data_IF_755146060646
#
_entry.id   IF_755146060646
#
_cell.length_a   1.000
_cell.length_b   1.000
_cell.length_c   1.000
_cell.angle_alpha   90.00
_cell.angle_beta   90.00
_cell.angle_gamma   90.00
#
_symmetry.space_group_name_H-M   'P 1'
#
loop_
_entity.id
_entity.type
_entity.pdbx_description
1 polymer ?
#
# COMPACT_ATOMS: atom_id res chain seq x y z
N UNK A 1 -66.82 -39.60 24.49
CA UNK A 1 -66.23 -38.68 23.80
C UNK A 1 -66.38 -37.67 23.81
N UNK A 2 -66.29 -36.59 24.37
CA UNK A 2 -66.37 -34.95 24.97
C UNK A 2 -65.52 -34.50 25.64
N UNK A 3 -64.44 -34.14 25.52
CA UNK A 3 -63.31 -33.50 25.83
C UNK A 3 -61.90 -32.99 25.27
N UNK A 4 -61.68 -33.19 23.91
CA UNK A 4 -60.45 -33.01 23.57
C UNK A 4 -60.03 -31.60 22.74
N UNK A 5 -61.47 -31.03 22.58
CA UNK A 5 -61.72 -30.22 21.65
C UNK A 5 -61.28 -28.65 22.06
N UNK A 6 -60.79 -28.18 23.59
CA UNK A 6 -60.44 -26.79 23.51
C UNK A 6 -59.10 -26.91 24.13
N UNK A 7 -58.36 -27.97 23.62
CA UNK A 7 -56.96 -28.03 24.30
C UNK A 7 -55.74 -27.65 23.19
N UNK A 8 -56.95 -27.71 21.49
CA UNK A 8 -55.79 -27.48 20.23
C UNK A 8 -55.72 -26.63 20.10
N UNK A 9 -56.85 -25.12 20.36
CA UNK A 9 -56.95 -23.93 20.20
C UNK A 9 -56.25 -22.73 21.24
N UNK A 10 -55.39 -23.69 22.31
CA UNK A 10 -55.07 -23.03 23.66
C UNK A 10 -53.84 -22.97 22.90
N UNK A 11 -53.21 -23.83 22.07
CA UNK A 11 -52.00 -24.13 21.70
C UNK A 11 -51.20 -23.36 20.19
N UNK A 12 -52.41 -22.73 19.77
CA UNK A 12 -52.08 -21.90 18.55
C UNK A 12 -52.04 -20.54 18.96
N UNK A 13 -52.22 -20.49 19.83
CA UNK A 13 -52.21 -18.70 20.26
C UNK A 13 -50.87 -18.15 21.10
N UNK A 14 -50.24 -19.65 21.31
CA UNK A 14 -48.48 -19.06 21.70
C UNK A 14 -47.49 -19.22 20.82
N UNK A 15 -47.89 -18.95 19.54
CA UNK A 15 -46.66 -18.80 18.69
C UNK A 15 -46.93 -18.02 17.79
N UNK A 16 -47.70 -16.81 18.40
CA UNK A 16 -47.71 -15.75 17.33
C UNK A 16 -47.25 -14.05 18.18
N UNK A 17 -46.34 -14.80 19.13
CA UNK A 17 -45.86 -13.55 19.72
C UNK A 17 -44.63 -13.44 20.23
N UNK A 18 -43.66 -14.47 19.72
CA UNK A 18 -41.86 -14.59 19.70
C UNK A 18 -41.42 -13.37 18.97
N UNK A 19 -42.47 -13.74 18.00
CA UNK A 19 -41.32 -12.60 16.94
C UNK A 19 -42.00 -10.92 17.04
N UNK A 20 -42.49 -10.44 17.62
CA UNK A 20 -42.54 -8.87 18.09
C UNK A 20 -41.20 -8.83 18.96
N UNK A 21 -41.27 -9.35 20.26
CA UNK A 21 -40.34 -9.11 21.12
C UNK A 21 -38.61 -9.20 20.88
N UNK A 22 -38.56 -10.03 20.08
CA UNK A 22 -37.39 -10.53 19.68
C UNK A 22 -36.99 -8.95 18.44
N UNK A 23 -37.60 -8.35 17.84
CA UNK A 23 -37.63 -7.25 16.60
C UNK A 23 -37.39 -6.15 18.14
N UNK A 24 -38.54 -5.73 18.88
CA UNK A 24 -37.93 -4.86 19.80
C UNK A 24 -36.78 -4.63 20.79
N UNK A 25 -35.93 -5.73 20.79
CA UNK A 25 -34.88 -6.00 21.58
C UNK A 25 -33.47 -5.68 20.76
N UNK A 26 -33.92 -6.18 19.08
CA UNK A 26 -32.92 -5.76 17.99
C UNK A 26 -32.90 -4.13 17.37
N UNK A 27 -33.75 -3.79 17.27
CA UNK A 27 -34.27 -2.52 16.78
C UNK A 27 -33.96 -1.57 17.94
N UNK A 28 -33.85 -1.50 19.14
CA UNK A 28 -33.92 -0.78 20.42
C UNK A 28 -34.94 -0.40 21.17
N UNK A 29 -35.48 0.16 22.03
CA UNK A 29 -36.74 1.02 23.24
C UNK A 29 -36.79 2.27 22.52
N UNK A 30 -36.03 2.57 21.03
CA UNK A 30 -36.41 3.92 20.52
C UNK A 30 -38.08 4.44 21.10
N UNK A 31 -37.89 5.43 21.82
CA UNK A 31 -39.85 6.00 21.63
C UNK A 31 -39.81 6.39 20.48
N UNK A 32 -40.10 6.03 19.34
CA UNK A 32 -40.28 6.41 18.20
C UNK A 32 -41.66 7.68 18.46
N UNK A 33 -41.40 9.09 18.72
CA UNK A 33 -42.33 9.74 18.18
C UNK A 33 -43.00 10.22 17.14
N UNK A 34 -43.86 10.95 17.37
CA UNK A 34 -44.59 11.46 15.67
C UNK A 34 -43.66 11.93 15.09
N UNK A 35 -42.63 12.04 14.71
CA UNK A 35 -41.29 12.08 13.75
C UNK A 35 -40.94 11.33 13.43
N UNK A 36 -40.82 9.86 13.34
CA UNK A 36 -40.67 8.53 12.67
C UNK A 36 -40.86 9.15 11.03
N UNK A 37 -39.70 8.72 10.71
CA UNK A 37 -39.40 8.37 9.37
C UNK A 37 -39.14 6.73 9.06
N UNK A 38 -38.51 6.31 7.91
CA UNK A 38 -38.06 5.11 7.52
C UNK A 38 -36.66 4.98 7.17
N UNK A 39 -35.91 4.42 7.35
CA UNK A 39 -35.00 3.83 6.62
C UNK A 39 -35.11 2.75 6.05
N UNK A 40 -35.27 2.40 4.38
CA UNK A 40 -34.97 1.34 3.24
C UNK A 40 -34.26 0.99 3.02
N UNK A 41 -33.37 -0.01 3.60
CA UNK A 41 -31.76 -0.66 3.12
C UNK A 41 -31.34 -1.62 2.08
N UNK A 42 -30.76 -1.65 0.70
CA UNK A 42 -30.11 -2.31 0.11
C UNK A 42 -28.54 -2.61 0.02
N UNK A 43 -28.73 -4.13 0.30
CA UNK A 43 -27.03 -4.08 0.50
C UNK A 43 -26.52 -5.06 -0.48
N UNK A 44 -25.84 -4.73 -0.71
CA UNK A 44 -24.88 -5.70 -1.81
C UNK A 44 -23.31 -5.71 -1.44
N UNK A 45 -22.60 -6.97 -1.66
CA UNK A 45 -21.43 -6.91 -1.72
C UNK A 45 -20.77 -6.81 -3.20
N UNK A 46 -19.66 -6.19 -2.69
CA UNK A 46 -18.97 -5.95 -4.14
C UNK A 46 -17.56 -6.24 -4.11
N UNK A 47 -16.26 -6.41 -5.20
CA UNK A 47 -15.27 -6.76 -5.36
C UNK A 47 -14.93 -6.85 -6.58
N UNK A 48 -13.91 -5.56 -6.64
CA UNK A 48 -13.08 -4.92 -8.04
C UNK A 48 -14.55 -4.44 -8.68
N UNK A 49 -15.43 -3.44 -8.21
CA UNK A 49 -16.49 -3.11 -8.77
C UNK A 49 -17.90 -4.08 -9.28
N UNK A 50 -17.81 -4.98 -8.94
CA UNK A 50 -18.70 -6.10 -9.46
C UNK A 50 -19.84 -6.61 -8.09
N UNK A 51 -20.87 -6.61 -8.67
CA UNK A 51 -21.78 -7.13 -7.57
C UNK A 51 -21.81 -8.64 -7.38
N UNK A 52 -20.97 -8.92 -6.23
CA UNK A 52 -21.52 -10.47 -5.89
C UNK A 52 -22.61 -11.15 -5.76
N UNK A 53 -22.30 -12.46 -6.72
CA UNK A 53 -23.95 -12.90 -6.49
C UNK A 53 -23.91 -13.87 -5.28
N UNK A 54 -24.70 -14.74 -4.92
CA UNK A 54 -24.73 -15.94 -4.40
C UNK A 54 -23.81 -17.35 -4.20
N UNK A 55 -23.12 -17.29 -5.72
CA UNK A 55 -22.25 -18.20 -6.28
C UNK A 55 -20.73 -17.93 -5.46
N UNK A 56 -20.20 -17.56 -4.98
CA UNK A 56 -19.19 -17.27 -4.40
C UNK A 56 -17.77 -17.19 -5.77
N UNK A 57 -18.24 -17.33 -6.68
CA UNK A 57 -17.42 -16.80 -8.08
C UNK A 57 -17.94 -15.46 -8.67
N UNK A 58 -16.82 -14.75 -8.51
CA UNK A 58 -17.33 -13.33 -9.26
C UNK A 58 -16.62 -13.70 -10.79
N UNK A 59 -17.41 -13.27 -11.62
CA UNK A 59 -17.09 -13.18 -13.00
C UNK A 59 -17.29 -11.73 -13.92
N UNK A 60 -16.59 -11.33 -14.43
CA UNK A 60 -16.61 -9.85 -15.30
C UNK A 60 -16.05 -10.15 -16.01
N UNK A 61 -16.77 -10.10 -17.63
CA UNK A 61 -16.73 -10.30 -18.49
C UNK A 61 -16.06 -11.51 -19.12
N UNK A 62 -16.27 -12.68 -18.47
CA UNK A 62 -15.93 -13.70 -18.41
C UNK A 62 -14.74 -14.42 -17.72
N UNK A 63 -13.93 -13.55 -17.31
CA UNK A 63 -12.63 -13.68 -16.25
C UNK A 63 -13.11 -14.08 -14.98
N UNK A 64 -12.75 -14.99 -14.06
CA UNK A 64 -13.11 -15.15 -13.05
C UNK A 64 -12.14 -13.90 -12.15
N UNK A 65 -13.25 -12.99 -10.99
CA UNK A 65 -12.26 -12.21 -10.53
C UNK A 65 -11.64 -12.18 -9.32
N UNK A 66 -12.71 -13.72 -8.49
CA UNK A 66 -12.48 -13.72 -7.18
C UNK A 66 -13.24 -15.15 -6.72
N UNK A 67 -12.96 -15.75 -5.71
CA UNK A 67 -13.50 -17.16 -5.30
C UNK A 67 -13.22 -16.70 -3.93
N UNK A 68 -15.04 -16.40 -2.95
CA UNK A 68 -15.21 -16.64 -1.86
C UNK A 68 -16.35 -17.35 -1.34
N UNK A 69 -15.72 -17.64 -0.22
CA UNK A 69 -16.60 -18.26 0.88
C UNK A 69 -18.64 -17.82 0.46
N UNK A 70 -19.79 -18.81 0.60
CA UNK A 70 -21.04 -17.69 0.45
C UNK A 70 -21.31 -16.88 2.01
N UNK A 71 -20.74 -17.34 2.87
CA UNK A 71 -20.75 -16.49 4.35
C UNK A 71 -20.32 -15.56 3.94
N UNK A 72 -18.47 -14.84 3.11
CA UNK A 72 -18.18 -13.47 3.49
C UNK A 72 -19.25 -13.07 2.18
N UNK A 73 -19.94 -13.11 1.52
CA UNK A 73 -20.40 -12.34 0.47
C UNK A 73 -21.89 -12.18 0.54
N UNK A 74 -22.40 -12.95 1.57
CA UNK A 74 -23.66 -13.25 1.52
C UNK A 74 -24.58 -12.46 2.70
N UNK A 75 -24.99 -10.98 1.77
CA UNK A 75 -24.68 -9.89 3.06
C UNK A 75 -26.19 -10.29 4.23
N UNK A 76 -27.01 -11.54 3.97
CA UNK A 76 -28.17 -11.73 5.15
C UNK A 76 -27.38 -12.21 6.35
N UNK A 77 -25.87 -12.20 5.81
CA UNK A 77 -25.27 -12.92 6.94
C UNK A 77 -24.15 -11.80 7.81
N UNK A 78 -24.57 -10.22 7.74
CA UNK A 78 -23.72 -9.33 7.91
C UNK A 78 -24.18 -8.61 8.88
N UNK A 79 -23.67 -8.27 9.86
CA UNK A 79 -24.32 -7.24 11.00
C UNK A 79 -24.39 -6.30 10.25
N UNK A 80 -25.58 -5.08 10.53
CA UNK A 80 -25.95 -4.01 10.33
C UNK A 80 -25.76 -3.12 11.84
N UNK A 81 -25.14 -2.16 11.67
CA UNK A 81 -25.64 -0.77 12.98
C UNK A 81 -25.78 0.42 12.29
N UNK A 82 -26.80 0.98 12.70
CA UNK A 82 -27.03 2.21 12.68
C UNK A 82 -26.99 2.90 13.89
N UNK A 83 -26.19 3.85 13.50
CA UNK A 83 -25.62 4.94 14.41
C UNK A 83 -26.76 6.59 14.28
N UNK A 84 -26.91 7.18 15.20
CA UNK A 84 -27.30 8.87 15.05
C UNK A 84 -25.69 9.40 15.55
N UNK A 85 -25.86 10.68 14.50
CA UNK A 85 -24.45 10.79 14.50
C UNK A 85 -24.29 12.30 14.81
N UNK A 86 -25.55 12.20 15.46
CA UNK A 86 -25.48 13.95 16.64
C UNK A 86 -25.39 13.14 18.09
N UNK A 87 -25.89 12.15 18.42
CA UNK A 87 -25.94 12.06 19.77
C UNK A 87 -24.59 10.57 20.02
N UNK A 88 -24.27 10.05 18.61
CA UNK A 88 -23.46 8.85 18.51
C UNK A 88 -24.10 7.74 19.31
N UNK A 89 -25.41 7.44 19.67
CA UNK A 89 -26.23 6.34 20.05
C UNK A 89 -26.19 5.34 18.84
N UNK A 90 -26.18 3.99 19.05
CA UNK A 90 -26.63 2.89 18.58
C UNK A 90 -27.91 3.26 18.71
N UNK A 91 -28.67 3.16 17.53
CA UNK A 91 -29.80 2.85 17.33
C UNK A 91 -30.70 1.86 17.44
N UNK A 92 -30.05 1.15 16.22
CA UNK A 92 -30.23 -0.04 15.55
C UNK A 92 -29.15 -1.17 15.45
N UNK A 93 -29.29 -2.49 15.70
CA UNK A 93 -27.86 -3.50 15.64
C UNK A 93 -28.71 -4.86 15.77
N UNK A 94 -28.09 -5.54 14.57
CA UNK A 94 -28.96 -7.18 14.19
C UNK A 94 -27.62 -7.80 12.63
N UNK A 95 -28.29 -9.02 12.81
CA UNK A 95 -28.03 -9.68 11.30
C UNK A 95 -29.10 -8.95 10.50
N UNK A 96 -28.31 -8.75 9.22
CA UNK A 96 -29.28 -8.21 8.01
C UNK A 96 -30.59 -9.14 7.75
N UNK A 97 -30.49 -10.54 7.69
CA UNK A 97 -31.52 -11.50 8.07
C UNK A 97 -32.38 -11.44 8.91
N UNK A 98 -32.27 -10.90 10.39
CA UNK A 98 -33.17 -10.86 11.26
C UNK A 98 -33.70 -9.32 11.30
N UNK A 99 -32.95 -8.23 10.74
CA UNK A 99 -33.68 -7.05 9.91
C UNK A 99 -34.80 -7.30 9.21
N UNK A 100 -34.86 -8.24 8.20
CA UNK A 100 -35.64 -8.33 6.93
C UNK A 100 -36.87 -8.14 7.47
N UNK A 101 -37.90 -7.84 7.42
CA UNK A 101 -39.44 -7.42 7.11
C UNK A 101 -39.91 -9.09 6.19
N UNK A 102 -41.38 -9.18 6.63
CA UNK A 102 -41.82 -10.82 5.76
C UNK A 102 -41.73 -10.36 3.91
N UNK A 103 -41.03 -9.60 3.24
CA UNK A 103 -41.13 -9.56 2.08
C UNK A 103 -39.85 -8.92 1.91
N UNK A 104 -39.16 -9.39 2.91
CA UNK A 104 -37.38 -9.96 2.38
C UNK A 104 -36.67 -8.38 2.78
N UNK A 105 -37.30 -7.37 3.22
CA UNK A 105 -36.84 -5.86 3.13
C UNK A 105 -36.27 -5.59 4.41
N UNK A 106 -35.42 -4.84 4.79
CA UNK A 106 -34.73 -3.82 6.01
C UNK A 106 -35.33 -2.72 5.66
N UNK A 107 -36.17 -2.49 6.42
CA UNK A 107 -37.01 -1.03 7.20
C UNK A 107 -37.13 -0.74 8.15
N UNK A 108 -36.36 -0.23 8.93
CA UNK A 108 -35.94 0.77 9.97
C UNK A 108 -36.57 2.27 10.61
N UNK A 109 -37.35 1.82 11.21
CA UNK A 109 -38.22 2.96 11.58
C UNK A 109 -37.23 3.75 12.64
N UNK A 110 -36.97 5.37 11.85
CA UNK A 110 -35.89 6.30 13.49
C UNK A 110 -36.64 7.62 12.85
N UNK A 111 -36.29 8.20 13.87
CA UNK A 111 -36.60 9.52 14.00
C UNK A 111 -35.95 10.84 13.31
N UNK A 112 -36.70 11.90 13.26
CA UNK A 112 -36.07 12.75 12.06
C UNK A 112 -34.72 12.89 12.64
N UNK A 113 -33.84 13.27 11.84
CA UNK A 113 -32.28 13.04 12.07
C UNK A 113 -31.20 12.85 11.29
N UNK A 114 -29.90 12.86 11.87
CA UNK A 114 -28.66 12.45 11.03
C UNK A 114 -28.06 10.95 11.35
N UNK A 115 -27.90 10.15 10.60
CA UNK A 115 -27.46 8.75 10.95
C UNK A 115 -26.31 8.36 9.95
N UNK A 116 -25.29 7.24 10.79
CA UNK A 116 -24.54 6.38 9.77
C UNK A 116 -25.42 5.06 9.59
N UNK A 117 -24.90 4.44 8.63
CA UNK A 117 -25.33 2.95 8.70
C UNK A 117 -24.17 2.15 8.15
N UNK A 118 -23.38 1.30 8.80
CA UNK A 118 -22.40 0.60 8.56
C UNK A 118 -22.38 -1.01 8.91
N UNK A 119 -22.44 -2.02 7.50
CA UNK A 119 -22.45 -3.43 7.90
C UNK A 119 -20.86 -3.85 7.11
N UNK A 120 -21.10 -5.16 7.60
CA UNK A 120 -19.80 -5.98 7.89
C UNK A 120 -19.90 -7.45 8.13
N UNK A 121 -19.40 -8.11 7.41
CA UNK A 121 -19.53 -9.60 7.79
C UNK A 121 -19.09 -10.56 9.12
N UNK A 122 -18.11 -9.72 9.71
CA UNK A 122 -17.54 -10.11 10.47
C UNK A 122 -16.53 -8.90 11.18
N UNK A 123 -16.61 -9.00 12.73
CA UNK A 123 -15.96 -8.17 13.43
C UNK A 123 -14.33 -8.12 13.36
N UNK A 124 -13.94 -7.59 11.96
CA UNK A 124 -12.59 -7.66 11.04
C UNK A 124 -12.14 -6.29 11.32
N UNK A 125 -12.63 -5.06 11.40
CA UNK A 125 -11.49 -3.97 12.00
C UNK A 125 -10.44 -3.71 12.93
N UNK A 126 -10.27 -4.58 13.52
CA UNK A 126 -9.05 -4.90 14.65
C UNK A 126 -8.67 -5.98 13.85
N UNK A 127 -8.76 -6.65 13.27
CA UNK A 127 -7.78 -8.16 13.01
C UNK A 127 -6.82 -7.53 12.24
N UNK A 128 -4.90 -7.63 12.68
CA UNK A 128 -3.91 -7.11 11.68
C UNK A 128 -4.36 -8.36 10.40
N UNK A 129 -4.21 -9.47 10.73
CA UNK A 129 -4.11 -10.99 9.30
C UNK A 129 -5.48 -11.56 9.54
N UNK A 130 -5.84 -11.79 8.40
CA UNK A 130 -6.74 -13.28 8.21
C UNK A 130 -6.76 -14.27 7.54
N UNK A 131 -7.43 -15.21 7.17
CA UNK A 131 -7.83 -16.08 6.30
C UNK A 131 -8.98 -15.58 5.72
N UNK A 132 -9.56 -14.89 6.13
CA UNK A 132 -11.03 -14.96 5.73
C UNK A 132 -11.26 -12.77 5.42
N UNK A 133 -11.62 -12.49 4.28
CA UNK A 133 -12.28 -11.58 3.85
C UNK A 133 -12.66 -10.54 4.39
N UNK A 134 -12.49 -9.36 4.54
CA UNK A 134 -13.41 -8.86 5.62
C UNK A 134 -13.89 -7.67 4.48
N UNK A 135 -15.43 -7.99 4.57
CA UNK A 135 -16.17 -6.74 3.89
C UNK A 135 -16.94 -5.88 4.46
N UNK A 136 -16.93 -4.41 4.15
CA UNK A 136 -17.39 -3.31 4.76
C UNK A 136 -17.95 -2.56 4.14
N UNK A 137 -19.18 -1.96 4.76
CA UNK A 137 -19.78 -0.87 3.82
C UNK A 137 -20.55 0.11 5.03
N UNK A 138 -19.99 1.49 4.92
CA UNK A 138 -20.57 2.40 5.81
C UNK A 138 -21.31 3.48 4.61
N UNK A 139 -22.51 4.47 4.91
CA UNK A 139 -22.56 5.60 4.34
C UNK A 139 -23.63 6.39 5.55
N UNK A 140 -23.25 7.80 5.26
CA UNK A 140 -24.44 8.86 6.19
C UNK A 140 -25.01 8.87 5.08
N UNK A 141 -26.57 9.22 5.58
CA UNK A 141 -27.62 9.80 5.16
C UNK A 141 -28.86 10.43 6.77
N UNK A 142 -29.76 11.03 5.99
CA UNK A 142 -30.85 11.63 6.60
C UNK A 142 -32.34 11.39 6.79
N UNK A 143 -32.68 11.48 7.90
CA UNK A 143 -34.19 11.02 8.31
C UNK A 143 -35.23 11.77 7.90
N UNK A 144 -36.67 12.15 7.14
CA UNK A 144 -37.20 13.30 7.76
C UNK A 144 -38.31 12.33 8.14
N UNK A 145 -39.92 13.15 9.09
CA UNK A 145 -40.43 12.41 9.12
C UNK A 145 -41.53 12.57 8.49
N UNK A 146 -41.94 11.16 8.17
CA UNK A 146 -42.59 10.41 7.38
C UNK A 146 -42.48 9.86 5.96
N UNK A 147 -41.68 10.07 5.81
CA UNK A 147 -40.82 9.96 4.60
C UNK A 147 -39.66 8.54 4.41
N UNK A 148 -40.02 8.10 3.56
CA UNK A 148 -38.80 6.63 3.41
C UNK A 148 -37.46 7.52 2.52
N UNK A 149 -36.32 6.80 3.22
CA UNK A 149 -35.40 7.37 2.62
C UNK A 149 -34.61 5.81 2.23
N UNK A 150 -34.33 5.83 0.90
CA UNK A 150 -33.81 4.51 0.54
C UNK A 150 -32.09 5.15 0.94
N UNK A 151 -31.47 3.81 1.21
CA UNK A 151 -30.26 3.93 1.02
C UNK A 151 -29.27 2.28 0.49
N UNK A 152 -28.61 2.96 -0.28
CA UNK A 152 -27.77 1.63 -1.37
C UNK A 152 -26.67 2.02 -0.41
N UNK A 153 -26.63 0.39 0.23
CA UNK A 153 -25.10 0.01 0.90
C UNK A 153 -24.08 -0.86 -0.35
N UNK A 154 -22.80 -0.53 -0.44
CA UNK A 154 -22.15 -1.49 -1.03
C UNK A 154 -21.09 -1.65 -0.20
N UNK A 155 -20.86 -2.85 0.48
CA UNK A 155 -20.01 -3.55 1.45
C UNK A 155 -18.66 -4.06 0.17
N UNK A 156 -17.77 -3.40 0.37
CA UNK A 156 -16.76 -3.60 -0.46
C UNK A 156 -15.70 -4.26 0.94
N UNK A 157 -14.60 -5.19 -0.36
CA UNK A 157 -13.29 -5.79 0.70
C UNK A 157 -12.17 -4.12 1.37
N UNK A 158 -12.67 -4.64 2.46
CA UNK A 158 -11.73 -3.29 3.61
C UNK A 158 -11.22 -3.65 4.23
N UNK A 159 -9.61 -4.71 3.50
CA UNK A 159 -8.30 -5.16 3.25
C UNK A 159 -7.85 -5.16 2.21
N UNK A 160 -6.42 -5.65 2.05
CA UNK A 160 -5.39 -5.66 1.34
C UNK A 160 -5.21 -7.24 1.05
N UNK A 161 -5.62 -7.96 -0.08
CA UNK A 161 -5.69 -9.68 -0.34
C UNK A 161 -3.93 -9.42 -0.66
N UNK A 162 -3.57 -10.88 -0.08
CA UNK A 162 -2.18 -10.98 -0.04
C UNK A 162 -2.30 -12.43 -0.86
N UNK A 163 -1.59 -12.87 -1.81
CA UNK A 163 -1.25 -14.62 -1.57
C UNK A 163 0.30 -14.99 -2.26
N UNK A 164 0.98 -15.65 -1.83
CA UNK A 164 2.46 -15.88 -2.04
C UNK A 164 2.78 -17.28 -2.39
N UNK A 165 3.52 -17.34 -3.94
CA UNK A 165 3.85 -18.34 -4.40
C UNK A 165 5.17 -18.97 -4.43
N UNK A 166 5.65 -19.64 -4.90
CA UNK A 166 7.03 -20.13 -5.05
C UNK A 166 7.45 -21.18 -6.28
N UNK A 167 8.02 -21.11 -7.48
CA UNK A 167 8.11 -21.30 -8.22
C UNK A 167 8.37 -22.77 -8.29
N UNK A 168 8.55 -23.78 -9.33
CA UNK A 168 9.27 -24.96 -9.55
C UNK A 168 10.72 -24.88 -8.99
N UNK A 169 11.31 -23.78 -10.03
CA UNK A 169 12.95 -23.89 -10.09
C UNK A 169 12.70 -23.09 -8.38
N UNK A 170 12.56 -22.27 -7.54
CA UNK A 170 12.63 -22.29 -6.18
C UNK A 170 12.72 -23.37 -5.44
N UNK A 171 11.62 -24.39 -5.72
CA UNK A 171 11.60 -25.66 -4.83
C UNK A 171 12.50 -26.56 -5.31
N UNK A 172 13.58 -26.37 -6.62
CA UNK A 172 13.84 -27.17 -7.05
C UNK A 172 15.59 -26.87 -6.42
N UNK A 173 15.66 -25.34 -5.68
CA UNK A 173 16.82 -24.70 -5.59
C UNK A 173 17.38 -25.05 -3.59
N UNK A 174 16.26 -24.96 -3.54
CA UNK A 174 15.62 -24.85 -1.85
C UNK A 174 15.09 -25.60 -1.27
N UNK A 175 16.17 -25.99 -0.11
CA UNK A 175 14.87 -27.02 1.50
C UNK A 175 13.82 -26.56 1.30
N UNK A 176 12.96 -27.85 2.04
CA UNK A 176 11.76 -27.21 2.74
C UNK A 176 11.59 -26.08 3.95
N UNK A 177 12.72 -25.98 4.78
CA UNK A 177 12.73 -24.60 5.75
C UNK A 177 12.99 -23.56 5.65
N UNK A 178 12.66 -22.79 4.36
CA UNK A 178 12.48 -21.63 4.01
C UNK A 178 11.52 -21.20 4.99
N UNK A 179 11.13 -19.85 5.31
CA UNK A 179 10.52 -19.07 6.11
C UNK A 179 10.75 -17.63 4.93
N UNK A 180 9.14 -17.11 4.39
CA UNK A 180 8.80 -16.01 4.29
C UNK A 180 8.02 -14.91 4.79
N UNK A 181 8.08 -13.77 4.95
CA UNK A 181 7.72 -13.00 5.59
C UNK A 181 7.14 -11.56 5.04
N UNK A 182 5.92 -11.32 4.69
CA UNK A 182 5.57 -10.26 4.21
C UNK A 182 4.96 -9.26 5.11
N UNK A 183 5.39 -8.25 5.69
CA UNK A 183 5.05 -7.36 6.48
C UNK A 183 4.69 -6.00 5.88
N UNK A 184 3.34 -5.12 6.35
CA UNK A 184 3.07 -3.99 5.54
C UNK A 184 3.99 -2.64 6.33
N UNK A 185 4.72 -3.09 7.03
CA UNK A 185 5.14 -1.92 7.58
C UNK A 185 4.57 -1.18 8.67
N UNK A 186 3.22 -1.57 9.43
CA UNK A 186 2.27 -1.22 10.36
C UNK A 186 1.79 -2.10 11.40
N UNK A 187 1.32 -3.24 11.20
CA UNK A 187 0.22 -3.80 11.86
C UNK A 187 0.02 -4.56 11.85
N UNK A 188 0.47 -5.76 10.51
CA UNK A 188 0.07 -6.63 10.13
C UNK A 188 1.40 -7.45 9.32
N UNK A 189 1.97 -8.45 9.55
CA UNK A 189 2.91 -9.21 8.81
C UNK A 189 2.22 -10.94 8.85
N UNK A 190 2.50 -11.63 8.16
CA UNK A 190 2.49 -13.07 7.60
C UNK A 190 3.55 -13.80 7.55
N UNK A 191 4.09 -15.07 7.91
CA UNK A 191 4.98 -15.78 7.67
C UNK A 191 4.64 -16.93 6.84
N UNK A 192 4.95 -17.06 5.60
CA UNK A 192 4.97 -18.11 4.41
C UNK A 192 5.65 -18.81 4.63
N UNK A 193 5.56 -20.60 4.76
CA UNK A 193 6.49 -21.64 4.28
C UNK A 193 5.36 -22.60 3.57
N UNK A 194 6.15 -24.11 3.61
CA UNK A 194 5.58 -25.10 2.86
C UNK A 194 3.90 -25.27 3.01
N UNK A 195 3.82 -25.05 4.02
CA UNK A 195 2.51 -25.70 4.12
C UNK A 195 1.19 -24.22 4.15
N UNK A 196 1.73 -23.50 3.98
CA UNK A 196 0.11 -22.36 3.89
C UNK A 196 0.94 -21.67 2.62
N UNK A 197 1.81 -21.83 1.62
CA UNK A 197 1.83 -21.30 0.22
C UNK A 197 0.67 -21.50 -0.43
N UNK A 198 0.33 -20.86 -1.34
CA UNK A 198 -1.05 -20.10 -2.48
C UNK A 198 -2.34 -20.22 -1.85
N UNK A 199 -2.18 -19.82 -0.29
CA UNK A 199 -3.23 -19.58 0.41
C UNK A 199 -3.34 -18.07 0.65
N UNK A 200 -5.10 -17.42 0.57
CA UNK A 200 -4.96 -16.07 0.38
C UNK A 200 -5.08 -15.87 2.53
N UNK A 201 -4.51 -14.45 2.65
CA UNK A 201 -4.32 -13.98 3.74
C UNK A 201 -4.80 -12.48 3.69
N UNK A 202 -5.48 -11.89 3.69
CA UNK A 202 -5.95 -10.31 4.36
C UNK A 202 -5.28 -9.49 5.06
N UNK A 203 -4.79 -8.54 5.18
CA UNK A 203 -4.04 -7.67 5.70
C UNK A 203 -5.19 -6.39 6.27
N UNK A 204 -4.94 -6.42 7.34
CA UNK A 204 -5.25 -5.01 8.08
C UNK A 204 -4.55 -3.62 6.88
N UNK A 205 -5.31 -2.41 6.46
CA UNK A 205 -4.90 -1.72 6.13
C UNK A 205 -4.46 -0.86 6.40
N UNK A 206 -2.54 -0.55 6.05
CA UNK A 206 -1.96 0.04 6.84
C UNK A 206 -1.70 1.71 6.53
N UNK A 207 -2.06 2.56 8.00
CA UNK A 207 -1.98 3.88 7.66
C UNK A 207 -0.80 4.20 7.14
N UNK A 208 -1.13 4.99 5.56
CA UNK A 208 0.19 5.80 5.38
C UNK A 208 1.06 4.94 5.05
N UNK A 209 1.09 4.13 4.18
CA UNK A 209 2.06 2.75 3.86
C UNK A 209 1.65 2.76 2.27
N UNK A 210 2.89 3.02 1.26
CA UNK A 210 2.30 2.85 0.20
C UNK A 210 3.66 1.51 -0.55
N UNK A 211 4.06 0.68 0.78
CA UNK A 211 4.84 -0.62 0.28
C UNK A 211 4.89 -1.60 0.92
N UNK A 212 5.16 -2.66 0.93
CA UNK A 212 5.25 -4.09 1.89
C UNK A 212 6.73 -4.48 1.62
N UNK A 213 7.39 -5.23 2.77
CA UNK A 213 8.54 -5.61 2.94
C UNK A 213 8.09 -7.32 2.69
N UNK A 214 9.50 -7.73 2.12
CA UNK A 214 9.61 -9.20 1.87
C UNK A 214 10.25 -9.83 2.52
N UNK A 215 10.93 -10.32 3.53
CA UNK A 215 11.84 -10.93 3.90
C UNK A 215 11.99 -12.33 3.68
N UNK A 216 12.91 -13.08 2.78
CA UNK A 216 12.99 -14.18 2.82
C UNK A 216 14.15 -14.88 3.46
N UNK A 217 14.23 -15.99 4.15
CA UNK A 217 15.05 -17.21 4.44
C UNK A 217 15.49 -18.71 4.55
N UNK A 218 15.85 -19.01 3.63
CA UNK A 218 16.10 -20.46 2.94
C UNK A 218 17.88 -20.87 2.76
N UNK A 219 17.62 -22.21 2.67
CA UNK A 219 18.73 -23.05 3.17
C UNK A 219 18.69 -23.74 1.57
N UNK A 220 20.02 -23.81 0.90
CA UNK A 220 19.62 -23.96 -0.59
C UNK A 220 19.89 -25.37 -0.69
N UNK A 221 19.87 -26.55 -1.52
CA UNK A 221 19.96 -28.08 -1.18
C UNK A 221 21.52 -28.14 -1.13
N UNK A 222 22.50 -27.48 -1.47
CA UNK A 222 23.92 -27.43 -1.27
C UNK A 222 24.33 -26.80 0.09
N UNK A 223 23.09 -26.43 0.56
CA UNK A 223 23.42 -26.09 2.13
C UNK A 223 23.78 -24.71 2.55
N UNK A 224 23.49 -23.89 1.51
CA UNK A 224 23.65 -22.51 1.72
C UNK A 224 22.57 -21.50 1.78
N UNK A 225 22.98 -20.71 3.29
CA UNK A 225 21.52 -19.69 3.84
C UNK A 225 21.96 -18.80 3.27
N UNK A 226 20.68 -18.26 2.57
CA UNK A 226 20.76 -17.25 1.92
C UNK A 226 19.08 -16.31 2.75
N UNK A 227 19.52 -15.02 3.27
CA UNK A 227 18.48 -13.84 3.45
C UNK A 227 18.58 -12.72 2.74
N UNK A 228 16.86 -12.62 2.30
CA UNK A 228 16.85 -11.67 0.92
C UNK A 228 15.89 -10.29 1.72
N UNK A 229 16.20 -9.60 1.49
CA UNK A 229 14.84 -8.23 2.32
C UNK A 229 14.63 -7.80 0.97
N UNK A 230 13.28 -7.55 0.71
CA UNK A 230 12.61 -6.69 -0.66
C UNK A 230 11.98 -5.44 -0.24
N UNK A 231 11.83 -4.64 -0.74
CA UNK A 231 10.51 -4.24 -0.83
C UNK A 231 9.49 -3.49 -1.58
N UNK A 232 8.36 -4.11 -2.12
CA UNK A 232 7.60 -4.08 -2.87
C UNK A 232 6.74 -2.82 -2.32
N UNK A 233 6.61 -1.62 -3.48
CA UNK A 233 6.45 -0.39 -3.48
C UNK A 233 5.20 -0.24 -4.48
N UNK A 234 4.33 -0.15 -4.14
CA UNK A 234 2.80 0.49 -5.15
C UNK A 234 3.12 1.58 -5.79
N UNK A 235 2.83 0.96 -6.71
CA UNK A 235 3.40 1.92 -8.19
C UNK A 235 2.27 3.48 -8.10
N UNK A 236 3.14 4.75 -8.33
CA UNK A 236 2.64 5.95 -8.28
C UNK A 236 1.08 6.20 -9.00
N UNK A 237 0.52 6.70 -8.44
CA UNK A 237 -1.33 7.29 -9.34
C UNK A 237 -0.93 7.73 -10.54
N UNK A 238 -2.17 8.00 -11.28
CA UNK A 238 -2.18 8.59 -12.55
C UNK A 238 -1.68 9.88 -13.03
N UNK A 239 -1.05 11.24 -11.51
CA UNK A 239 -1.01 12.09 -10.99
C UNK A 239 0.49 12.09 -10.68
N UNK A 240 1.02 11.08 -10.56
CA UNK A 240 2.65 11.09 -10.42
C UNK A 240 2.74 11.12 -8.60
N UNK A 241 1.67 11.15 -8.10
CA UNK A 241 1.88 10.78 -6.44
C UNK A 241 1.93 10.08 -5.78
N UNK A 242 2.30 9.49 -4.63
CA UNK A 242 2.54 8.50 -3.85
C UNK A 242 1.79 8.15 -3.68
N UNK A 243 0.64 6.61 -4.06
CA UNK A 243 -0.29 5.72 -3.61
C UNK A 243 -0.15 5.22 -2.36
N UNK A 244 -0.72 5.23 -1.87
CA UNK A 244 -0.74 4.73 -0.23
C UNK A 244 -0.99 3.22 -0.80
N UNK A 245 -1.05 2.31 0.34
CA UNK A 245 -1.74 0.93 0.17
C UNK A 245 -3.50 1.30 0.84
N UNK A 246 -4.41 0.30 -0.35
CA UNK A 246 -5.69 0.74 0.42
C UNK A 246 -6.16 -0.33 0.35
N UNK A 247 -7.57 -0.18 0.59
CA UNK A 247 -8.69 -1.60 1.04
C UNK A 247 -8.89 -1.80 -0.51
N UNK A 248 -8.82 -3.42 -0.24
CA UNK A 248 -9.26 -3.56 -1.85
C UNK A 248 -7.81 -4.44 -3.00
N UNK A 249 -6.59 -3.40 -2.41
CA UNK A 249 -5.46 -4.09 -2.88
C UNK A 249 -5.36 -5.49 -3.03
N UNK A 250 -4.59 -5.92 -4.25
CA UNK A 250 -4.40 -7.29 -4.19
C UNK A 250 -3.28 -7.55 -4.50
N UNK A 251 -1.64 -7.97 -3.80
CA UNK A 251 -0.76 -8.96 -4.53
C UNK A 251 -1.05 -10.17 -4.31
N UNK A 252 -0.57 -10.79 -5.17
CA UNK A 252 0.28 -12.13 -5.81
C UNK A 252 1.86 -12.04 -6.10
N UNK A 253 2.65 -12.18 -4.55
CA UNK A 253 3.85 -12.20 -4.40
C UNK A 253 4.46 -13.45 -4.98
N UNK A 254 5.30 -13.71 -6.20
CA UNK A 254 5.95 -15.06 -6.52
C UNK A 254 7.70 -15.11 -6.57
N UNK A 255 8.28 -15.96 -6.16
CA UNK A 255 9.76 -16.24 -5.46
C UNK A 255 9.90 -17.48 -6.61
N UNK A 256 10.98 -16.72 -7.26
CA UNK A 256 11.76 -17.64 -8.20
C UNK A 256 12.93 -17.78 -7.80
N UNK A 257 13.61 -19.10 -8.43
CA UNK A 257 15.23 -18.68 -8.47
C UNK A 257 15.58 -18.15 -9.97
N UNK A 258 16.46 -17.44 -10.18
CA UNK A 258 16.63 -16.64 -11.08
C UNK A 258 18.29 -17.53 -11.86
N UNK A 259 18.76 -18.82 -11.45
CA UNK A 259 19.61 -19.15 -11.50
C UNK A 259 20.77 -19.07 -11.42
N UNK A 260 21.93 -19.85 -10.82
CA UNK A 260 23.01 -19.66 -10.37
C UNK A 260 24.08 -19.57 -11.50
N UNK A 261 24.79 -18.15 -11.03
CA UNK A 261 25.85 -18.24 -12.02
C UNK A 261 27.20 -19.16 -10.99
N UNK A 262 27.84 -19.53 -11.30
CA UNK A 262 29.25 -20.51 -10.58
C UNK A 262 29.22 -20.51 -9.27
N UNK A 263 28.56 -19.12 -8.56
CA UNK A 263 29.14 -18.50 -7.37
C UNK A 263 28.20 -18.26 -6.23
N UNK A 264 26.46 -17.71 -6.62
CA UNK A 264 25.49 -17.52 -6.40
C UNK A 264 24.48 -17.79 -6.49
N UNK A 265 23.32 -18.24 -5.77
CA UNK A 265 21.94 -18.38 -5.82
C UNK A 265 21.52 -17.23 -5.27
N UNK A 266 20.94 -16.74 -6.64
CA UNK A 266 19.65 -15.67 -6.57
C UNK A 266 18.42 -16.01 -6.80
N UNK A 267 17.87 -14.80 -5.88
CA UNK A 267 15.97 -15.72 -5.35
C UNK A 267 15.32 -14.27 -6.24
N UNK A 268 14.87 -14.44 -7.35
CA UNK A 268 13.91 -13.52 -7.34
C UNK A 268 12.34 -13.10 -7.37
N UNK A 269 11.82 -11.90 -7.40
CA UNK A 269 11.11 -11.90 -7.02
C UNK A 269 9.71 -10.99 -8.03
N UNK A 270 8.83 -11.77 -8.70
CA UNK A 270 7.69 -11.05 -9.00
C UNK A 270 6.30 -10.86 -8.48
N UNK A 271 5.78 -9.80 -8.77
CA UNK A 271 4.37 -9.38 -8.30
C UNK A 271 3.46 -8.80 -9.39
N UNK A 272 2.50 -9.85 -9.12
CA UNK A 272 1.28 -9.33 -9.78
C UNK A 272 0.63 -8.54 -9.08
N UNK A 273 -0.20 -7.61 -9.31
CA UNK A 273 -1.05 -6.37 -8.55
C UNK A 273 -2.38 -6.12 -9.21
N UNK A 274 -3.40 -6.15 -8.34
CA UNK A 274 -4.19 -5.62 -8.72
C UNK A 274 -4.98 -4.49 -7.77
N UNK A 275 -5.43 -3.11 -8.71
CA UNK A 275 -5.54 -1.88 -7.57
C UNK A 275 -7.22 -1.79 -7.52
N UNK A 276 -7.51 -1.52 -6.25
CA UNK A 276 -8.67 -1.08 -6.69
C UNK A 276 -9.19 0.44 -7.48
N UNK A 277 -8.29 0.79 -7.58
CA UNK A 277 -8.72 2.61 -8.97
C UNK A 277 -8.36 2.16 -9.88
N UNK A 278 -7.80 1.24 -10.84
CA UNK A 278 -7.48 1.39 -12.02
C UNK A 278 -8.26 -0.59 -12.81
N UNK A 279 -8.01 -1.24 -12.00
CA UNK A 279 -9.39 -2.70 -12.79
C UNK A 279 -8.31 -2.96 -14.01
N UNK A 280 -7.08 -3.00 -13.84
CA UNK A 280 -6.10 -3.87 -14.62
C UNK A 280 -5.21 -3.94 -13.46
N UNK A 281 -4.71 -5.39 -14.06
CA UNK A 281 -3.65 -6.29 -13.44
C UNK A 281 -2.12 -5.60 -14.16
N UNK A 282 -2.03 -5.03 -12.96
CA UNK A 282 0.00 -4.08 -13.75
C UNK A 282 0.92 -5.14 -12.86
N UNK A 283 1.74 -5.84 -14.02
CA UNK A 283 3.09 -6.13 -13.37
C UNK A 283 3.76 -5.05 -12.93
N UNK A 284 4.32 -5.60 -11.23
CA UNK A 284 5.12 -4.55 -10.86
C UNK A 284 6.30 -4.42 -11.78
N UNK A 285 7.20 -3.70 -12.26
CA UNK A 285 8.09 -3.45 -13.36
C UNK A 285 9.21 -3.77 -11.87
N UNK A 286 10.30 -4.39 -11.98
CA UNK A 286 11.31 -5.29 -11.32
C UNK A 286 12.19 -3.64 -10.51
N UNK A 287 12.31 -2.25 -11.34
CA UNK A 287 12.55 -1.33 -10.57
C UNK A 287 11.52 -0.88 -9.31
N UNK A 288 10.65 -1.55 -9.15
CA UNK A 288 9.64 -1.17 -7.81
C UNK A 288 10.36 -2.09 -6.73
N UNK A 289 11.08 -3.04 -6.91
CA UNK A 289 12.12 -4.02 -6.05
C UNK A 289 13.17 -3.92 -5.70
N UNK A 290 12.95 -3.23 -4.38
CA UNK A 290 14.42 -2.89 -3.78
C UNK A 290 14.98 -3.99 -2.70
N UNK A 291 16.20 -4.17 -3.55
CA UNK A 291 16.89 -5.43 -2.70
C UNK A 291 17.96 -5.18 -1.39
N UNK A 292 17.59 -4.94 -0.02
CA UNK A 292 18.57 -4.87 0.58
C UNK A 292 19.56 -6.02 0.62
N UNK A 293 21.03 -6.31 0.41
CA UNK A 293 21.63 -7.44 -0.28
C UNK A 293 21.66 -8.36 0.91
N UNK A 294 22.31 -9.78 0.47
CA UNK A 294 22.71 -10.72 1.35
C UNK A 294 23.42 -10.88 2.68
N UNK A 295 23.40 -10.97 3.68
CA UNK A 295 23.35 -11.36 4.82
C UNK A 295 24.46 -12.74 4.40
N UNK A 296 25.85 -13.01 4.19
CA UNK A 296 26.16 -14.74 4.15
C UNK A 296 26.84 -14.48 5.68
N UNK A 297 26.64 -15.22 6.72
CA UNK A 297 27.81 -15.33 7.52
C UNK A 297 28.26 -16.30 7.44
N UNK A 298 29.92 -16.16 7.21
CA UNK A 298 30.93 -16.94 6.99
C UNK A 298 31.35 -17.91 6.09
N UNK A 299 32.00 -16.87 5.26
CA UNK A 299 32.82 -17.62 3.73
C UNK A 299 34.24 -16.27 3.74
N UNK A 300 34.97 -17.23 3.24
CA UNK A 300 36.28 -16.90 2.83
C UNK A 300 35.91 -15.55 1.80
N UNK A 301 36.30 -14.24 1.88
CA UNK A 301 36.12 -13.35 1.32
C UNK A 301 37.08 -13.40 -0.42
N UNK A 302 35.99 -14.03 -1.34
CA UNK A 302 36.44 -13.69 -2.73
C UNK A 302 35.87 -12.23 -3.30
N UNK A 303 36.39 -11.83 -4.20
CA UNK A 303 36.87 -10.00 -4.28
C UNK A 303 35.00 -10.20 -4.75
N UNK A 304 33.65 -9.39 -3.58
CA UNK A 304 32.68 -9.11 -4.33
C UNK A 304 32.89 -8.13 -5.99
N UNK A 305 31.58 -9.39 -6.59
CA UNK A 305 31.37 -8.67 -7.98
C UNK A 305 31.38 -7.01 -7.56
N UNK A 306 32.13 -6.34 -8.55
CA UNK A 306 32.48 -4.90 -8.31
C UNK A 306 30.23 -4.47 -8.66
N UNK A 307 30.14 -3.75 -7.47
CA UNK A 307 28.94 -3.35 -8.01
C UNK A 307 28.22 -2.70 -8.85
N UNK A 308 27.30 -2.77 -9.92
CA UNK A 308 26.78 -2.55 -10.96
C UNK A 308 27.18 -0.71 -11.55
N UNK A 309 26.65 -0.45 -10.21
CA UNK A 309 26.79 1.29 -10.04
C UNK A 309 27.71 1.30 -8.82
N UNK A 310 28.23 2.43 -8.44
CA UNK A 310 29.41 2.72 -7.12
C UNK A 310 29.50 4.35 -6.99
N UNK A 311 29.03 4.64 -6.25
CA UNK A 311 29.57 6.00 -5.67
C UNK A 311 30.78 6.07 -4.77
N UNK A 312 31.66 7.48 -5.32
CA UNK A 312 32.80 7.66 -4.06
C UNK A 312 32.21 9.35 -3.57
N UNK A 313 32.46 9.18 -2.29
CA UNK A 313 31.49 10.40 -2.47
C UNK A 313 30.13 10.65 -1.66
N UNK A 314 29.67 9.61 -1.60
CA UNK A 314 28.10 9.62 -0.68
C UNK A 314 28.53 8.53 0.07
N UNK A 315 27.25 8.43 1.27
CA UNK A 315 26.88 9.85 1.78
C UNK A 315 27.71 10.70 2.22
N UNK A 316 27.48 12.02 2.08
CA UNK A 316 28.33 12.93 2.74
C UNK A 316 27.72 13.82 3.55
N UNK A 317 28.55 14.36 4.69
CA UNK A 317 27.93 15.51 5.54
C UNK A 317 28.61 16.58 5.43
N UNK A 318 28.20 17.72 5.02
CA UNK A 318 29.36 19.25 5.34
C UNK A 318 28.75 19.67 6.57
N UNK A 319 29.54 20.98 7.20
CA UNK A 319 29.17 21.51 8.11
C UNK A 319 29.45 22.70 8.28
N UNK A 320 29.44 24.09 8.18
CA UNK A 320 29.78 25.63 7.43
C UNK A 320 28.85 26.26 8.35
N UNK A 321 29.38 27.77 8.34
CA UNK A 321 28.74 29.18 9.22
C UNK A 321 27.87 29.51 7.84
N UNK A 322 27.02 30.39 8.44
CA UNK A 322 26.33 31.91 7.36
C UNK A 322 27.49 32.23 6.92
N UNK A 323 27.61 32.81 6.05
CA UNK A 323 28.61 33.60 5.32
C UNK A 323 29.95 33.06 4.91
N UNK A 324 29.94 32.04 5.26
CA UNK A 324 31.46 31.58 4.72
C UNK A 324 31.39 31.09 3.42
N UNK A 325 32.72 31.76 2.62
CA UNK A 325 33.12 31.69 1.01
C UNK A 325 33.29 30.33 0.86
N UNK A 326 33.59 29.37 1.56
CA UNK A 326 34.15 27.90 1.59
C UNK A 326 33.51 26.87 2.66
N UNK A 327 33.52 25.71 2.10
CA UNK A 327 32.97 24.64 3.08
C UNK A 327 33.75 23.60 3.17
N UNK A 328 34.30 23.18 4.05
CA UNK A 328 35.36 22.31 4.40
C UNK A 328 35.98 21.11 3.92
N UNK A 329 36.40 20.32 3.20
CA UNK A 329 36.72 18.74 2.86
C UNK A 329 35.41 18.66 1.45
N UNK A 330 34.69 19.42 0.98
CA UNK A 330 33.72 19.58 0.29
C UNK A 330 34.67 18.59 -0.86
N UNK A 331 33.89 17.82 -1.86
CA UNK A 331 34.37 16.61 -2.81
C UNK A 331 33.48 16.44 -3.59
N UNK A 332 33.68 16.51 -5.23
CA UNK A 332 32.67 16.15 -5.78
C UNK A 332 32.27 14.60 -5.63
N UNK A 333 31.17 14.34 -6.42
CA UNK A 333 30.43 12.69 -6.49
C UNK A 333 31.14 11.96 -7.69
N UNK A 334 31.96 10.81 -7.47
CA UNK A 334 32.26 10.13 -8.67
C UNK A 334 31.61 8.89 -8.28
N UNK A 335 30.92 8.80 -9.95
CA UNK A 335 29.63 7.86 -10.38
C UNK A 335 29.96 7.00 -11.16
N UNK A 336 30.35 5.26 -10.97
CA UNK A 336 30.42 4.55 -12.21
C UNK A 336 29.32 3.35 -11.93
N UNK A 337 29.22 3.41 -13.46
CA UNK A 337 28.45 2.64 -13.95
C UNK A 337 28.02 1.04 -15.19
N UNK A 338 28.64 0.08 -14.61
CA UNK A 338 29.15 -0.44 -16.08
C UNK A 338 28.29 -1.01 -17.16
N UNK A 339 26.79 -0.91 -17.17
CA UNK A 339 26.04 -0.73 -18.10
C UNK A 339 25.69 0.88 -18.29
N UNK A 340 26.08 2.06 -18.42
CA UNK A 340 26.09 3.09 -18.54
C UNK A 340 24.59 3.53 -17.62
N UNK A 341 25.08 5.31 -17.72
CA UNK A 341 24.02 5.84 -16.38
C UNK A 341 22.59 5.96 -17.81
N UNK A 342 21.42 5.46 -17.03
CA UNK A 342 20.38 5.82 -17.78
C UNK A 342 20.00 7.21 -17.15
N UNK A 343 19.43 7.58 -16.09
CA UNK A 343 18.75 8.26 -15.53
C UNK A 343 20.10 8.99 -14.29
N UNK A 344 19.84 10.03 -14.31
CA UNK A 344 20.56 10.16 -13.14
C UNK A 344 19.77 11.56 -12.26
N UNK A 345 18.74 10.99 -11.34
CA UNK A 345 18.09 12.20 -10.70
C UNK A 345 18.46 12.83 -9.75
N UNK A 346 18.40 14.38 -9.63
CA UNK A 346 18.85 15.01 -8.58
C UNK A 346 17.26 15.42 -7.44
N UNK A 347 17.44 14.85 -6.58
CA UNK A 347 16.36 15.60 -5.23
C UNK A 347 16.55 16.95 -4.53
N UNK A 348 16.38 17.95 -4.42
CA UNK A 348 17.01 18.97 -3.81
C UNK A 348 16.03 19.37 -2.74
N UNK A 349 16.42 19.44 -1.27
CA UNK A 349 15.44 19.67 -0.38
C UNK A 349 15.84 20.30 1.12
N UNK A 350 15.10 20.43 2.11
CA UNK A 350 15.56 21.40 3.35
C UNK A 350 15.43 23.06 2.63
N UNK A 351 16.48 23.64 3.57
CA UNK A 351 16.58 24.99 3.45
C UNK A 351 16.72 25.39 2.06
N UNK A 352 17.44 24.84 1.45
CA UNK A 352 18.38 25.41 -0.05
C UNK A 352 16.73 25.48 -0.88
N UNK A 353 15.82 24.37 -0.60
CA UNK A 353 14.68 24.46 -1.56
C UNK A 353 13.96 25.41 -2.08
N UNK A 354 13.89 26.23 -1.19
CA UNK A 354 12.80 27.22 -0.70
C UNK A 354 13.50 28.73 -1.85
N UNK A 355 14.71 28.07 -2.45
CA UNK A 355 15.47 29.35 -3.01
C UNK A 355 15.71 29.17 -4.34
N UNK A 356 15.80 27.71 -4.75
CA UNK A 356 15.68 27.41 -6.28
C UNK A 356 14.50 27.91 -7.12
N UNK A 357 13.62 28.89 -7.11
CA UNK A 357 13.47 30.19 -7.42
C UNK A 357 13.92 30.93 -8.19
N UNK A 358 14.71 31.20 -7.43
CA UNK A 358 15.85 32.54 -7.67
C UNK A 358 16.74 31.82 -9.00
N UNK A 359 17.11 30.70 -8.70
CA UNK A 359 17.87 30.03 -9.95
C UNK A 359 17.08 29.42 -11.18
N UNK A 360 15.92 29.56 -10.93
CA UNK A 360 14.83 28.84 -11.46
C UNK A 360 15.26 26.89 -11.76
N UNK A 361 15.36 27.02 -11.49
CA UNK A 361 15.35 25.03 -11.21
C UNK A 361 14.32 24.43 -10.31
N UNK A 362 13.97 23.29 -10.90
CA UNK A 362 13.12 22.32 -10.27
C UNK A 362 13.74 21.81 -8.72
N UNK A 363 12.89 21.58 -7.74
CA UNK A 363 13.31 20.52 -7.01
C UNK A 363 13.62 19.12 -7.15
N UNK A 364 13.37 18.39 -8.30
CA UNK A 364 13.90 17.41 -8.75
C UNK A 364 13.58 17.52 -10.36
N UNK A 365 15.34 16.67 -11.18
CA UNK A 365 15.17 16.59 -12.21
C UNK A 365 15.74 15.85 -12.77
N UNK A 366 15.89 14.99 -13.97
CA UNK A 366 17.02 13.67 -14.18
C UNK A 366 18.03 14.18 -15.18
N UNK A 367 19.49 14.15 -14.90
CA UNK A 367 20.64 15.07 -15.70
C UNK A 367 20.44 14.30 -17.17
N UNK A 368 20.21 13.00 -17.18
CA UNK A 368 20.07 12.26 -18.38
C UNK A 368 18.70 12.66 -19.27
N UNK A 369 17.94 13.71 -18.78
CA UNK A 369 16.68 13.78 -19.77
C UNK A 369 16.11 14.92 -19.18
N UNK A 370 16.96 15.84 -19.36
CA UNK A 370 16.73 17.89 -18.25
C UNK A 370 15.83 18.19 -19.88
N UNK A 371 14.93 18.93 -20.01
CA UNK A 371 14.56 20.50 -20.78
C UNK A 371 15.35 21.02 -21.35
N UNK A 372 15.38 21.69 -22.07
CA UNK A 372 16.40 23.08 -22.69
C UNK A 372 16.60 24.22 -21.78
N UNK A 373 15.43 24.20 -20.88
CA UNK A 373 15.47 25.24 -19.58
C UNK A 373 16.18 24.90 -18.27
N UNK A 374 15.86 23.88 -18.09
CA UNK A 374 16.92 23.12 -17.44
C UNK A 374 18.31 23.03 -17.09
N UNK A 375 17.95 22.33 -18.42
CA UNK A 375 20.02 22.40 -19.02
C UNK A 375 20.31 23.17 -19.32
N UNK A 376 20.15 24.47 -19.80
CA UNK A 376 20.80 25.96 -20.09
C UNK A 376 21.21 26.59 -18.35
N UNK A 377 20.38 26.03 -17.19
CA UNK A 377 21.16 26.45 -16.30
C UNK A 377 21.74 25.08 -15.51
N UNK A 378 21.63 23.78 -15.64
CA UNK A 378 22.87 22.95 -14.88
C UNK A 378 23.82 23.45 -15.72
N UNK A 379 23.99 23.25 -17.11
CA UNK A 379 25.09 23.95 -17.69
C UNK A 379 26.03 24.67 -16.99
N UNK A 380 25.45 25.59 -16.97
CA UNK A 380 25.54 27.54 -16.38
C UNK A 380 26.01 27.72 -15.03
N UNK A 381 25.51 26.42 -13.90
CA UNK A 381 26.04 26.32 -13.24
C UNK A 381 27.30 25.35 -12.94
N UNK A 382 27.74 25.13 -13.76
CA UNK A 382 28.88 24.35 -14.23
C UNK A 382 28.72 22.84 -13.72
N UNK A 383 27.65 22.23 -13.20
CA UNK A 383 27.28 20.79 -12.53
C UNK A 383 27.70 19.69 -13.59
N UNK A 384 27.40 20.16 -15.37
CA UNK A 384 27.37 19.31 -16.03
C UNK A 384 27.97 19.83 -17.59
N UNK A 385 28.91 19.54 -18.55
CA UNK A 385 29.32 20.10 -19.87
C UNK A 385 28.48 19.59 -20.64
N UNK A 386 28.39 20.66 -21.51
CA UNK A 386 27.58 20.07 -22.93
C UNK A 386 28.25 18.31 -23.49
N UNK A 387 29.55 18.32 -23.32
CA UNK A 387 29.73 16.91 -23.67
C UNK A 387 29.55 16.06 -23.03
N UNK A 388 29.59 15.91 -21.47
CA UNK A 388 29.32 15.44 -20.22
C UNK A 388 27.57 15.22 -20.65
N UNK A 389 26.63 15.85 -21.17
CA UNK A 389 25.44 16.07 -20.52
C UNK A 389 25.10 15.04 -22.13
N UNK A 390 25.54 15.21 -23.13
CA UNK A 390 25.60 14.73 -24.64
C UNK A 390 25.18 12.73 -24.12
N UNK A 391 26.49 12.27 -23.59
CA UNK A 391 26.91 11.28 -23.10
C UNK A 391 26.08 10.34 -22.05
N UNK A 392 25.35 11.37 -21.19
CA UNK A 392 24.43 10.93 -20.26
C UNK A 392 23.33 10.46 -20.90
N UNK A 393 22.78 11.36 -21.72
CA UNK A 393 21.18 11.51 -22.33
C UNK A 393 21.47 10.17 -23.49
N UNK A 394 22.61 9.77 -24.28
CA UNK A 394 23.09 8.63 -24.81
C UNK A 394 23.32 7.65 -23.80
N UNK A 395 22.63 7.61 -22.77
CA UNK A 395 22.89 6.14 -21.62
C UNK A 395 24.43 5.26 -22.11
N UNK A 396 25.44 5.76 -22.51
CA UNK A 396 26.60 5.56 -22.85
C UNK A 396 27.69 5.58 -21.68
N UNK A 397 27.72 6.93 -20.71
CA UNK A 397 27.92 7.21 -20.01
C UNK A 397 28.26 6.20 -19.01
N UNK A 398 29.64 5.46 -18.63
CA UNK A 398 29.96 4.48 -17.64
C UNK A 398 30.61 5.06 -16.35
N UNK A 399 31.07 6.30 -16.52
CA UNK A 399 32.11 6.81 -15.37
C UNK A 399 31.68 8.22 -15.87
N UNK A 400 31.37 9.13 -14.47
CA UNK A 400 31.21 10.52 -14.55
C UNK A 400 31.06 11.01 -12.77
N UNK A 401 31.55 12.34 -12.86
CA UNK A 401 32.08 13.25 -12.11
C UNK A 401 30.80 13.99 -11.97
N UNK A 402 30.17 14.02 -11.27
CA UNK A 402 29.17 15.05 -10.43
C UNK A 402 29.49 16.26 -9.44
N UNK A 403 29.67 17.27 -10.34
CA UNK A 403 30.64 18.71 -9.81
C UNK A 403 29.86 19.54 -8.96
N UNK A 404 29.36 19.03 -7.47
CA UNK A 404 28.20 19.95 -6.90
C UNK A 404 28.95 20.78 -6.20
N UNK A 405 30.40 21.31 -6.68
CA UNK A 405 30.95 22.32 -5.74
C UNK A 405 30.63 23.34 -6.19
N UNK A 406 30.50 24.17 -6.93
CA UNK A 406 30.08 24.94 -7.63
C UNK A 406 28.30 25.62 -6.78
N UNK A 407 27.69 24.52 -6.38
CA UNK A 407 26.22 24.74 -6.10
C UNK A 407 26.58 24.48 -4.44
N UNK A 408 27.04 24.08 -4.05
CA UNK A 408 27.40 23.83 -2.56
C UNK A 408 28.26 24.68 -2.15
N UNK A 409 29.05 25.15 -2.97
CA UNK A 409 29.44 26.84 -1.89
C UNK A 409 28.99 28.08 -2.03
N UNK A 410 27.23 28.13 -2.58
CA UNK A 410 26.47 29.28 -2.82
C UNK A 410 25.26 29.08 -1.40
N UNK A 411 25.52 27.34 -0.53
CA UNK A 411 24.67 27.30 0.46
C UNK A 411 24.57 28.30 1.69
N UNK A 412 26.22 28.09 2.50
CA UNK A 412 26.16 29.27 3.21
C UNK A 412 26.19 30.61 3.18
N UNK A 413 25.73 30.86 1.84
CA UNK A 413 25.76 32.73 1.29
C UNK A 413 24.35 33.35 1.19
N UNK A 414 23.56 32.12 1.31
CA UNK A 414 21.86 32.29 0.66
C UNK A 414 21.16 31.49 2.13
N UNK A 415 21.31 30.47 2.73
CA UNK A 415 20.71 29.77 3.57
C UNK A 415 21.31 30.51 5.31
N UNK A 416 20.70 30.43 5.94
CA UNK A 416 21.12 31.45 7.23
C UNK A 416 21.82 30.67 8.01
N UNK A 417 20.62 29.08 8.43
CA UNK A 417 20.77 28.08 9.31
C UNK A 417 19.71 26.42 8.92
N UNK A 418 20.12 25.92 9.49
CA UNK A 418 19.37 24.08 9.04
C UNK A 418 19.85 23.49 7.89
N UNK A 419 19.29 22.43 7.53
CA UNK A 419 19.85 21.45 6.81
C UNK A 419 19.19 21.56 5.28
N UNK A 420 19.98 21.11 4.35
CA UNK A 420 19.93 21.66 2.60
C UNK A 420 20.40 19.94 2.49
N UNK A 421 19.39 19.18 1.92
CA UNK A 421 19.98 17.70 1.59
C UNK A 421 19.67 17.73 -0.11
N UNK A 422 20.69 16.87 -0.90
CA UNK A 422 21.17 16.51 -2.31
C UNK A 422 20.94 15.04 -2.31
N UNK A 423 19.66 14.31 -2.65
CA UNK A 423 19.03 12.99 -3.16
C UNK A 423 19.98 12.60 -4.21
N UNK A 424 20.98 11.89 -4.58
CA UNK A 424 21.34 11.56 -5.89
C UNK A 424 20.79 10.27 -6.29
N UNK A 425 20.34 9.72 -7.22
CA UNK A 425 19.58 8.62 -7.48
C UNK A 425 20.24 8.14 -8.82
N UNK A 426 20.64 6.86 -8.82
CA UNK A 426 21.52 6.63 -10.47
C UNK A 426 21.18 5.40 -10.88
N UNK A 427 20.22 5.18 -12.20
CA UNK A 427 20.07 4.05 -12.89
C UNK A 427 20.33 3.86 -13.68
N UNK A 428 21.70 2.55 -14.25
CA UNK A 428 21.76 2.15 -15.84
C UNK A 428 20.49 1.03 -16.14
N UNK A 429 19.26 1.37 -16.07
CA UNK A 429 18.70 0.88 -16.43
C UNK A 429 18.19 -0.78 -15.94
N UNK A 430 19.08 -1.19 -15.03
CA UNK A 430 18.58 -2.69 -14.31
C UNK A 430 18.79 -2.61 -12.84
N UNK A 431 19.78 -1.76 -12.33
CA UNK A 431 20.29 -1.22 -10.71
C UNK A 431 19.70 0.01 -10.76
N UNK A 432 19.39 0.46 -9.78
CA UNK A 432 19.25 2.14 -9.23
C UNK A 432 20.03 2.51 -7.91
N UNK A 433 20.63 2.89 -7.76
CA UNK A 433 21.47 3.30 -6.18
C UNK A 433 21.36 4.60 -6.15
N UNK A 434 20.95 5.22 -4.82
CA UNK A 434 20.99 6.75 -4.09
C UNK A 434 21.69 6.65 -2.89
N UNK A 435 22.36 7.86 -2.76
CA UNK A 435 22.99 8.76 -1.87
C UNK A 435 22.77 10.64 -1.55
N UNK A 436 23.32 10.38 -0.04
CA UNK A 436 22.55 11.98 0.41
C UNK A 436 23.60 12.64 0.79
N UNK A 437 24.09 14.03 0.13
CA UNK A 437 24.69 15.27 0.42
C UNK A 437 23.83 15.85 1.29
N UNK A 438 24.65 15.79 2.77
CA UNK A 438 23.87 16.92 3.74
C UNK A 438 24.64 17.75 3.81
N UNK A 439 23.92 19.58 3.92
CA UNK A 439 25.04 20.44 4.14
C UNK A 439 24.32 21.36 5.42
N UNK A 440 25.06 21.21 6.65
CA UNK A 440 24.26 22.06 7.55
C UNK A 440 25.01 23.58 7.91
N UNK A 441 23.97 23.97 7.65
CA UNK A 441 24.13 25.66 8.05
C UNK A 441 24.10 25.78 9.75
N UNK A 442 25.21 26.89 9.93
CA UNK A 442 25.05 27.28 11.39
C UNK A 442 24.71 28.59 11.28
N UNK A 443 23.73 29.22 12.17
CA UNK A 443 23.67 30.61 12.26
C UNK A 443 25.23 31.16 12.52
N UNK A 444 25.47 32.64 11.77
CA UNK A 444 26.87 33.28 12.55
C UNK A 444 26.71 33.74 13.98
N UNK A 445 27.18 33.59 14.79
CA UNK A 445 27.79 33.94 15.71
C UNK A 445 27.60 35.64 16.24
N UNK A 446 26.91 36.45 16.59
CA UNK A 446 27.18 37.94 16.88
C UNK A 446 28.03 37.99 17.66
#
# INVERSE_FOLDING_TARGET
MKRYKGLIWLLGLMIGFSSCEMRDEILGKNDLGENAGTLELNLTSVYNGVEMSRAGEVVDNGTTTGNFNEEDINVDGYTLVVTNTDTQEEVAKGLVSELKNADGKVLIPLNEGNYSVKAYNYDGANVSVSERPYFKGEQTFSVKKGISTNVGLNCKLSCIEMELGVTASFLESFNDDYSITVDNGDNANQVFNKDNLGKKYYFQTPSQKNSLNVSVKATSTEGNFIELVATVQKPADAEGGIANLADGDSFVINLTDEGSTDSYLSIGLTVDLTFTEVGETIEIPVENITYDGPSVPGGETDPEPEAAITFEGLPAKYTCTYGDSEIEGLQDVHISATRGIKNLNVTISGEIAGLLGMVQLPETFDICNMDEDVKEKVIGLQLVTDDEYNQLHAGTCTDFTFKLGSLLVLIPKVVQSGDSVFNLSVSDGVDTKSGDITVTVNPKEE
#
